data_IF_110489429414
#
_entry.id   IF_110489429414
#
_cell.length_a   1.000
_cell.length_b   1.000
_cell.length_c   1.000
_cell.angle_alpha   90.00
_cell.angle_beta   90.00
_cell.angle_gamma   90.00
#
_symmetry.space_group_name_H-M   'P 1'
#
loop_
_entity.id
_entity.type
_entity.pdbx_description
1 polymer ?
#
# COMPACT_ATOMS: atom_id res chain seq x y z
N UNK A 1 -15.88 48.39 -27.13
CA UNK A 1 -15.65 47.22 -26.28
C UNK A 1 -14.76 45.86 -27.27
N UNK A 2 -13.40 45.93 -27.03
CA UNK A 2 -12.85 44.96 -28.18
C UNK A 2 -13.46 43.74 -27.57
N UNK A 3 -13.71 42.78 -28.16
CA UNK A 3 -14.20 41.25 -28.05
C UNK A 3 -13.30 39.97 -27.74
N UNK A 4 -13.47 39.56 -27.10
CA UNK A 4 -12.18 38.39 -26.38
C UNK A 4 -12.16 37.71 -27.46
N UNK A 5 -12.48 37.98 -28.44
CA UNK A 5 -12.40 37.15 -29.80
C UNK A 5 -10.89 37.46 -31.27
N UNK A 6 -10.67 38.78 -30.53
CA UNK A 6 -9.56 39.49 -31.50
C UNK A 6 -8.34 39.44 -31.28
N UNK A 7 -8.04 38.61 -30.22
CA UNK A 7 -7.29 38.64 -29.40
C UNK A 7 -6.08 37.75 -29.36
N UNK A 8 -4.91 37.50 -30.40
CA UNK A 8 -3.72 36.29 -30.39
C UNK A 8 -3.09 35.87 -29.38
N UNK A 9 -2.58 35.07 -28.53
CA UNK A 9 -1.85 34.57 -27.81
C UNK A 9 -0.68 33.86 -28.32
N UNK A 10 0.31 34.37 -27.87
CA UNK A 10 1.48 33.98 -28.61
C UNK A 10 2.68 33.64 -27.54
N UNK A 11 2.08 33.43 -26.12
CA UNK A 11 3.12 32.87 -25.04
C UNK A 11 2.15 32.78 -23.54
N UNK A 12 2.76 32.17 -22.85
CA UNK A 12 2.74 32.50 -21.41
C UNK A 12 3.71 32.48 -20.86
N UNK A 13 3.87 33.45 -20.07
CA UNK A 13 4.88 34.27 -18.95
C UNK A 13 4.75 34.07 -17.82
N UNK A 14 6.05 33.32 -16.88
CA UNK A 14 5.87 33.19 -15.34
C UNK A 14 6.61 34.35 -14.87
N UNK A 15 6.28 35.05 -13.58
CA UNK A 15 7.86 35.21 -12.78
C UNK A 15 8.63 34.41 -12.60
N UNK A 16 9.61 34.51 -12.92
CA UNK A 16 10.73 33.68 -12.55
C UNK A 16 11.16 33.43 -11.38
N UNK A 17 10.99 34.68 -10.15
CA UNK A 17 11.15 34.36 -8.79
C UNK A 17 10.01 33.86 -7.86
N UNK A 18 8.50 34.00 -8.19
CA UNK A 18 7.54 33.64 -7.69
C UNK A 18 7.33 32.31 -8.14
N UNK A 19 7.82 31.70 -9.28
CA UNK A 19 7.60 30.14 -9.70
C UNK A 19 8.75 29.23 -8.78
N UNK A 20 10.24 29.96 -9.13
CA UNK A 20 10.92 29.29 -8.37
C UNK A 20 10.04 28.91 -6.29
N UNK A 21 10.40 30.10 -6.05
CA UNK A 21 9.37 30.14 -4.58
C UNK A 21 8.01 29.70 -3.68
N UNK A 22 7.39 30.41 -4.84
CA UNK A 22 5.81 30.40 -5.41
C UNK A 22 5.44 28.40 -5.28
N UNK A 23 5.71 27.92 -5.75
CA UNK A 23 5.31 26.32 -6.20
C UNK A 23 5.10 25.86 -4.96
N UNK A 24 6.10 25.59 -3.86
CA UNK A 24 5.96 25.23 -3.09
C UNK A 24 6.81 23.67 -2.97
N UNK A 25 6.07 22.31 -2.38
CA UNK A 25 6.82 21.08 -2.18
C UNK A 25 5.88 20.34 -1.84
N UNK A 26 6.19 18.93 -2.50
CA UNK A 26 5.60 17.61 -1.50
C UNK A 26 6.61 17.02 -0.84
N UNK A 27 6.46 16.97 0.18
CA UNK A 27 7.10 15.78 0.71
C UNK A 27 6.11 14.73 1.49
N UNK A 28 6.92 12.99 1.10
CA UNK A 28 6.26 12.16 1.34
C UNK A 28 7.63 11.36 1.95
N UNK A 29 6.83 11.30 3.21
CA UNK A 29 7.93 10.02 4.41
C UNK A 29 6.57 8.87 4.49
N UNK A 30 7.57 7.48 4.17
CA UNK A 30 7.12 6.03 4.39
C UNK A 30 8.24 5.44 5.56
N UNK A 31 7.42 5.02 6.33
CA UNK A 31 7.66 4.48 7.31
C UNK A 31 7.30 2.76 6.97
N UNK A 32 7.98 1.38 6.95
CA UNK A 32 7.79 0.29 7.28
C UNK A 32 7.84 -0.29 8.12
N UNK A 33 7.34 -0.93 8.60
CA UNK A 33 7.87 -2.05 9.90
C UNK A 33 7.24 -3.53 9.26
N UNK A 34 8.55 -4.64 9.46
CA UNK A 34 7.82 -5.66 9.17
C UNK A 34 8.23 -6.57 10.53
N UNK A 35 7.51 -7.34 10.60
CA UNK A 35 7.81 -8.40 11.32
C UNK A 35 7.38 -9.55 11.54
N UNK A 36 8.72 -10.96 11.42
CA UNK A 36 8.31 -11.78 11.43
C UNK A 36 8.91 -12.94 12.73
N UNK A 37 7.86 -13.96 13.19
CA UNK A 37 8.42 -14.74 13.84
C UNK A 37 7.93 -16.30 13.52
N UNK A 38 8.90 -17.12 13.69
CA UNK A 38 8.55 -18.31 13.21
C UNK A 38 9.19 -19.57 14.44
N UNK A 39 8.24 -20.38 14.81
CA UNK A 39 9.00 -21.54 16.12
C UNK A 39 8.54 -22.85 14.95
N UNK A 40 9.57 -23.56 15.22
CA UNK A 40 9.49 -24.59 15.11
C UNK A 40 10.19 -25.83 16.15
N UNK A 41 8.92 -26.77 17.12
CA UNK A 41 8.63 -27.55 17.85
C UNK A 41 8.82 -29.21 17.46
N UNK A 42 10.11 -29.73 18.24
CA UNK A 42 9.70 -31.18 18.16
C UNK A 42 9.29 -31.38 19.60
N UNK A 43 8.17 -32.41 19.48
CA UNK A 43 7.12 -33.34 20.75
C UNK A 43 7.67 -34.09 20.94
N UNK A 44 9.21 -35.12 20.26
CA UNK A 44 9.16 -36.51 20.54
C UNK A 44 9.44 -36.82 22.16
N UNK A 45 9.08 -35.97 23.11
CA UNK A 45 9.25 -36.07 24.85
C UNK A 45 7.79 -36.69 24.76
N UNK A 46 6.69 -36.05 24.08
CA UNK A 46 5.03 -36.65 24.11
C UNK A 46 4.81 -38.06 22.81
N UNK A 47 5.63 -37.78 21.68
CA UNK A 47 5.56 -38.95 20.68
C UNK A 47 5.92 -38.45 19.86
N UNK A 48 6.99 -40.07 19.25
CA UNK A 48 8.20 -39.96 18.47
C UNK A 48 7.77 -39.62 17.15
N UNK A 49 8.04 -38.10 16.56
CA UNK A 49 7.72 -37.71 15.18
C UNK A 49 6.78 -36.65 14.72
N UNK A 50 6.25 -36.30 16.17
CA UNK A 50 5.28 -35.03 16.83
C UNK A 50 6.50 -34.04 16.24
N UNK A 51 6.18 -33.04 15.23
CA UNK A 51 6.56 -31.47 15.16
C UNK A 51 5.25 -30.48 15.60
N UNK A 52 5.35 -29.57 15.51
CA UNK A 52 4.44 -28.40 15.92
C UNK A 52 5.67 -27.15 15.06
N UNK A 53 4.78 -26.15 14.20
CA UNK A 53 5.24 -25.13 13.99
C UNK A 53 3.97 -24.10 14.07
N UNK A 54 5.17 -22.69 14.04
CA UNK A 54 4.29 -21.56 14.02
C UNK A 54 5.10 -20.75 13.60
N UNK A 55 3.70 -19.94 12.84
CA UNK A 55 4.52 -18.92 12.12
C UNK A 55 3.74 -17.31 12.24
N UNK A 56 4.28 -16.67 12.29
CA UNK A 56 3.74 -15.08 12.35
C UNK A 56 4.08 -13.92 12.06
N UNK A 57 3.25 -13.23 11.32
CA UNK A 57 3.76 -12.38 10.51
C UNK A 57 2.94 -11.49 10.64
N UNK A 58 3.81 -9.63 10.87
CA UNK A 58 3.17 -8.25 10.77
C UNK A 58 3.77 -7.16 9.90
N UNK A 59 2.85 -6.73 9.18
CA UNK A 59 3.40 -5.97 8.71
C UNK A 59 2.51 -4.52 8.83
N UNK A 60 3.64 -3.31 9.25
CA UNK A 60 2.97 -1.93 9.01
C UNK A 60 3.56 -1.17 8.02
N UNK A 61 2.66 -0.38 7.29
CA UNK A 61 3.01 1.02 6.61
C UNK A 61 2.78 2.05 7.49
N UNK A 62 3.24 3.56 7.37
CA UNK A 62 2.83 4.61 7.81
C UNK A 62 3.39 5.40 6.19
N UNK A 63 2.39 6.36 5.58
CA UNK A 63 2.82 6.83 4.58
C UNK A 63 2.26 8.35 4.72
N UNK A 64 3.37 9.64 5.39
CA UNK A 64 2.91 10.57 5.82
C UNK A 64 3.43 11.53 4.52
N UNK A 65 1.91 12.49 4.12
CA UNK A 65 2.60 13.61 2.61
C UNK A 65 2.25 14.64 3.21
N UNK A 66 3.36 15.28 3.27
CA UNK A 66 3.30 17.07 3.88
C UNK A 66 3.14 18.14 2.29
N UNK A 67 1.94 18.77 1.88
CA UNK A 67 2.56 19.51 0.56
C UNK A 67 1.88 20.93 0.95
N UNK A 68 2.76 21.51 0.48
CA UNK A 68 2.48 22.99 0.01
C UNK A 68 2.75 23.30 -1.32
N UNK A 69 1.44 23.85 -1.48
CA UNK A 69 1.51 24.02 -2.99
C UNK A 69 0.44 26.35 -2.87
N UNK A 70 1.50 26.39 -3.97
CA UNK A 70 1.15 28.04 -4.35
C UNK A 70 1.01 27.99 -5.81
N UNK A 71 0.36 29.26 -6.13
CA UNK A 71 1.00 29.81 -7.58
C UNK A 71 1.32 31.02 -8.07
N UNK A 72 2.04 31.16 -8.36
CA UNK A 72 2.53 32.64 -9.22
C UNK A 72 1.85 33.53 -10.32
N UNK A 73 1.82 34.51 -10.58
CA UNK A 73 1.04 34.80 -11.13
C UNK A 73 1.83 34.66 -12.58
N UNK A 74 0.80 34.59 -13.61
CA UNK A 74 0.98 34.34 -14.74
C UNK A 74 0.00 35.27 -15.78
N UNK A 75 1.06 35.48 -16.69
CA UNK A 75 0.63 36.76 -17.66
C UNK A 75 0.85 35.62 -19.20
N UNK A 76 -0.44 36.52 -19.57
CA UNK A 76 -0.61 36.19 -21.15
C UNK A 76 -0.23 37.24 -22.03
N UNK A 77 0.78 37.00 -23.01
CA UNK A 77 0.92 37.88 -23.92
C UNK A 77 -0.28 37.85 -25.15
N UNK A 78 -0.51 38.99 -25.31
CA UNK A 78 -1.73 38.98 -26.50
C UNK A 78 -1.19 40.06 -27.52
N UNK A 79 -1.51 40.01 -28.42
CA UNK A 79 -2.04 41.53 -29.71
C UNK A 79 -3.08 42.21 -29.60
N UNK A 80 -3.32 43.20 -29.32
CA UNK A 80 -4.70 43.95 -29.56
C UNK A 80 -4.97 44.09 -30.94
N UNK A 81 -6.13 44.74 -31.11
CA UNK A 81 -6.59 45.18 -32.11
C UNK A 81 -5.56 45.93 -33.02
N UNK A 82 -4.76 47.07 -32.30
CA UNK A 82 -3.72 48.06 -33.17
C UNK A 82 -2.46 47.51 -33.07
N UNK A 83 -2.08 45.99 -33.21
CA UNK A 83 -1.16 45.56 -32.77
C UNK A 83 -0.28 45.48 -32.27
N UNK A 84 -0.52 46.13 -30.82
CA UNK A 84 0.71 46.40 -29.82
C UNK A 84 0.27 45.04 -29.10
N UNK A 85 1.79 44.75 -28.36
CA UNK A 85 1.89 43.57 -27.61
C UNK A 85 1.22 43.97 -26.44
N UNK A 86 1.08 43.40 -25.83
CA UNK A 86 0.03 43.67 -23.90
C UNK A 86 0.03 42.51 -23.38
N UNK A 87 0.59 42.38 -22.21
CA UNK A 87 0.46 41.53 -21.15
C UNK A 87 -1.18 41.15 -20.43
N UNK A 88 -1.88 40.08 -20.71
CA UNK A 88 -2.92 39.90 -19.85
C UNK A 88 -2.72 39.25 -18.39
N UNK A 89 -2.97 39.37 -17.53
CA UNK A 89 -3.32 38.39 -16.57
C UNK A 89 -3.84 37.85 -16.50
N UNK A 90 -3.69 36.45 -16.30
CA UNK A 90 -4.50 34.80 -16.58
C UNK A 90 -4.33 34.46 -15.60
N UNK A 91 -3.70 34.47 -14.35
CA UNK A 91 -3.92 33.85 -13.03
C UNK A 91 -2.85 34.75 -11.87
N UNK A 92 -3.77 35.05 -11.13
CA UNK A 92 -3.64 35.23 -10.03
C UNK A 92 -1.94 34.70 -8.95
N UNK A 93 -1.78 35.30 -7.96
CA UNK A 93 -0.83 34.86 -6.91
C UNK A 93 -1.58 34.52 -6.11
N UNK A 94 -1.84 33.00 -5.41
CA UNK A 94 -1.61 31.85 -4.42
C UNK A 94 -1.00 31.81 -3.41
N UNK A 95 -1.07 32.62 -2.11
CA UNK A 95 -0.24 32.07 -0.99
C UNK A 95 0.21 30.87 -0.99
N UNK A 96 1.32 30.14 -0.17
CA UNK A 96 1.50 28.86 -0.41
C UNK A 96 0.15 28.27 1.24
N UNK A 97 -0.30 27.25 0.49
CA UNK A 97 -1.34 26.54 1.35
C UNK A 97 -0.60 25.05 2.07
N UNK A 98 -1.28 24.72 2.97
CA UNK A 98 -0.38 23.49 3.58
C UNK A 98 -1.52 22.30 3.30
N UNK A 99 -1.28 21.59 3.42
CA UNK A 99 -1.95 19.82 3.41
C UNK A 99 -1.23 18.98 3.94
N UNK A 100 -2.00 18.44 4.77
CA UNK A 100 -1.10 16.93 5.34
C UNK A 100 -2.28 15.75 5.35
N UNK A 101 -1.68 14.55 5.11
CA UNK A 101 -2.05 13.41 4.67
C UNK A 101 -1.66 11.88 5.25
N UNK A 102 -2.42 11.03 6.40
CA UNK A 102 -1.78 10.13 6.22
C UNK A 102 -2.36 8.82 6.11
N UNK A 103 -1.44 8.08 5.65
CA UNK A 103 -1.99 6.76 4.92
C UNK A 103 -1.42 5.84 6.23
N UNK A 104 -2.32 4.67 6.46
CA UNK A 104 -1.75 3.58 6.86
C UNK A 104 -1.83 2.37 6.70
N UNK A 105 -1.97 1.01 6.38
CA UNK A 105 -1.87 -0.28 6.28
C UNK A 105 -1.36 -1.30 7.31
N UNK A 106 -1.79 -2.30 7.19
CA UNK A 106 -1.61 -2.99 8.35
C UNK A 106 -2.04 -4.50 8.23
N UNK A 107 -1.24 -5.76 8.00
CA UNK A 107 -1.24 -7.09 7.41
C UNK A 107 -0.63 -8.21 8.53
N UNK A 108 -1.56 -9.31 9.28
CA UNK A 108 -0.97 -9.88 9.66
C UNK A 108 -1.49 -11.06 8.74
N UNK A 109 -0.69 -12.14 9.24
CA UNK A 109 -0.42 -13.80 9.31
C UNK A 109 0.26 -14.24 10.37
N UNK A 110 -0.79 -15.57 10.85
CA UNK A 110 -0.95 -16.28 11.40
C UNK A 110 -1.18 -18.00 11.11
N UNK A 111 0.23 -18.88 11.31
CA UNK A 111 -0.34 -20.26 10.73
C UNK A 111 0.33 -20.71 11.94
N UNK A 112 0.04 -22.14 12.24
CA UNK A 112 0.11 -23.37 13.03
C UNK A 112 -0.35 -24.59 12.92
N UNK A 113 0.59 -25.43 12.26
CA UNK A 113 0.54 -27.00 11.95
C UNK A 113 1.41 -27.55 12.74
N UNK A 114 0.76 -28.90 12.61
CA UNK A 114 1.16 -30.27 13.90
C UNK A 114 1.44 -30.86 12.36
N UNK A 115 2.97 -31.65 12.81
CA UNK A 115 3.28 -32.60 11.44
C UNK A 115 3.47 -34.04 12.39
N UNK A 116 2.90 -35.13 12.13
CA UNK A 116 3.26 -36.58 12.70
C UNK A 116 3.84 -37.13 11.15
N UNK A 117 5.30 -37.83 11.99
CA UNK A 117 6.04 -39.00 10.70
C UNK A 117 6.40 -39.73 11.84
N UNK A 118 6.01 -40.99 11.54
CA UNK A 118 5.97 -42.04 12.43
C UNK A 118 6.45 -43.54 11.20
N UNK A 119 7.03 -44.28 11.71
CA UNK A 119 7.68 -45.38 10.84
C UNK A 119 7.41 -47.17 12.06
N UNK A 120 6.62 -47.77 11.66
CA UNK A 120 6.48 -49.23 12.65
C UNK A 120 6.29 -50.13 11.45
N UNK A 121 7.78 -50.25 11.88
CA UNK A 121 7.85 -51.31 10.54
C UNK A 121 8.16 -51.14 9.24
N UNK A 122 7.30 -52.00 8.97
CA UNK A 122 6.99 -52.12 7.19
C UNK A 122 5.57 -50.53 6.85
N UNK A 123 5.09 -50.04 8.28
CA UNK A 123 4.56 -49.36 7.88
C UNK A 123 4.43 -47.92 8.25
N UNK A 124 4.37 -47.07 7.32
CA UNK A 124 4.73 -45.53 7.23
C UNK A 124 3.17 -44.34 7.21
N UNK A 125 3.53 -43.67 8.48
CA UNK A 125 2.23 -42.92 8.56
C UNK A 125 2.80 -41.39 8.93
N UNK A 126 2.11 -40.30 7.90
CA UNK A 126 2.31 -38.87 8.32
C UNK A 126 1.22 -38.50 7.92
N UNK A 127 1.03 -37.40 9.07
CA UNK A 127 -0.22 -36.23 8.98
C UNK A 127 0.20 -35.26 9.45
N UNK A 128 -0.77 -33.85 8.61
CA UNK A 128 -0.85 -33.02 8.65
C UNK A 128 -1.71 -31.96 9.28
N UNK A 129 -1.83 -31.57 10.05
CA UNK A 129 -3.11 -30.66 10.48
C UNK A 129 -2.71 -29.14 10.55
N UNK A 130 -3.26 -28.07 9.37
CA UNK A 130 -2.38 -27.13 9.66
C UNK A 130 -3.87 -25.66 9.46
N UNK A 131 -4.12 -24.76 10.32
CA UNK A 131 -4.48 -23.79 11.06
C UNK A 131 -3.49 -22.40 9.90
N UNK A 132 -4.10 -21.19 9.11
CA UNK A 132 -3.60 -20.28 8.45
C UNK A 132 -4.52 -19.34 9.06
N UNK A 133 -4.51 -18.10 9.63
CA UNK A 133 -5.50 -16.44 9.17
C UNK A 133 -4.54 -15.95 8.93
N UNK A 134 -5.23 -14.78 8.24
CA UNK A 134 -4.56 -13.71 7.60
C UNK A 134 -5.49 -12.31 7.94
N UNK A 135 -5.41 -11.17 7.91
CA UNK A 135 -6.28 -9.69 8.11
C UNK A 135 -4.92 -9.02 7.24
N UNK A 136 -6.09 -8.19 6.02
CA UNK A 136 -4.97 -7.25 5.58
C UNK A 136 -6.12 -6.07 5.88
N UNK A 137 -5.86 -4.90 6.25
CA UNK A 137 -6.72 -3.64 6.54
C UNK A 137 -6.17 -2.60 5.61
N UNK A 138 -7.14 -2.11 4.93
CA UNK A 138 -7.16 -1.28 3.35
C UNK A 138 -7.52 0.26 4.10
N UNK A 139 -6.89 1.39 4.28
CA UNK A 139 -7.28 2.32 4.21
C UNK A 139 -8.07 2.76 3.26
N UNK A 140 -8.50 4.06 3.45
CA UNK A 140 -9.43 4.96 2.86
C UNK A 140 -8.43 5.65 1.67
N UNK A 141 -8.85 5.15 0.60
CA UNK A 141 -8.14 5.37 -0.57
C UNK A 141 -9.02 6.01 -2.19
N UNK A 142 -9.67 7.12 -1.55
CA UNK A 142 -10.27 7.14 -2.77
C UNK A 142 -11.52 8.88 -2.29
N UNK A 143 -12.35 9.63 -3.31
CA UNK A 143 -13.31 10.25 -3.18
C UNK A 143 -14.68 9.76 -2.96
N UNK A 144 -14.61 9.00 -3.23
CA UNK A 144 -15.88 8.45 -3.32
C UNK A 144 -15.78 7.32 -1.48
N UNK A 145 -17.06 7.29 -0.41
CA UNK A 145 -16.95 6.85 0.52
C UNK A 145 -17.83 5.44 -0.12
N UNK A 146 -17.11 4.14 0.45
CA UNK A 146 -17.91 3.26 -0.07
C UNK A 146 -18.00 2.49 1.44
N UNK A 147 -19.54 1.80 1.66
CA UNK A 147 -20.25 0.81 2.53
C UNK A 147 -19.39 0.23 3.49
N UNK A 148 -18.15 -0.28 2.44
CA UNK A 148 -17.22 -1.24 3.26
C UNK A 148 -15.93 -0.30 3.65
N UNK A 149 -15.74 0.56 3.79
CA UNK A 149 -14.53 1.58 4.75
C UNK A 149 -13.62 1.23 5.51
N UNK A 150 -12.64 1.13 5.92
CA UNK A 150 -12.18 0.60 7.19
C UNK A 150 -12.21 -1.06 7.48
N UNK A 151 -13.46 -1.47 6.48
CA UNK A 151 -13.35 -3.38 6.94
C UNK A 151 -12.16 -3.93 6.83
N UNK A 152 -11.85 -4.63 7.94
CA UNK A 152 -10.48 -5.06 7.37
C UNK A 152 -10.79 -6.72 6.79
N UNK A 153 -10.52 -7.21 5.52
CA UNK A 153 -10.33 -8.62 5.20
C UNK A 153 -9.78 -9.37 5.85
N UNK A 154 -10.28 -10.39 6.28
CA UNK A 154 -10.42 -11.44 7.06
C UNK A 154 -10.43 -13.36 6.31
N UNK A 155 -8.97 -13.86 6.51
CA UNK A 155 -8.94 -14.87 5.59
C UNK A 155 -8.82 -16.09 6.75
N UNK A 156 -9.70 -17.38 6.64
CA UNK A 156 -8.99 -18.42 7.48
C UNK A 156 -8.70 -19.44 6.89
N UNK A 157 -7.99 -20.01 6.78
CA UNK A 157 -7.93 -21.89 6.15
C UNK A 157 -7.46 -22.57 7.09
N UNK A 158 -8.12 -23.91 7.06
CA UNK A 158 -8.03 -24.91 7.36
C UNK A 158 -7.44 -26.36 6.76
N UNK A 159 -6.22 -27.21 6.54
CA UNK A 159 -5.38 -27.93 5.92
C UNK A 159 -5.19 -29.07 6.87
N UNK A 160 -6.07 -30.64 6.47
CA UNK A 160 -5.58 -31.64 6.92
C UNK A 160 -4.83 -32.28 5.62
N UNK A 161 -4.22 -33.26 5.87
CA UNK A 161 -4.01 -34.31 5.17
C UNK A 161 -2.83 -35.41 6.25
N UNK A 162 -3.56 -36.64 5.33
CA UNK A 162 -3.07 -38.23 5.82
C UNK A 162 -2.43 -38.83 4.85
N UNK A 163 -1.26 -39.41 4.89
CA UNK A 163 -0.85 -40.51 3.81
C UNK A 163 -0.29 -41.84 4.64
N UNK A 164 -0.82 -42.67 4.61
CA UNK A 164 -0.08 -44.37 4.49
C UNK A 164 0.71 -44.83 3.88
N UNK A 165 1.74 -45.35 3.78
CA UNK A 165 2.70 -46.43 3.20
C UNK A 165 2.78 -47.78 3.52
N UNK A 166 2.33 -48.58 3.01
CA UNK A 166 3.04 -49.81 3.05
C UNK A 166 4.06 -50.64 2.52
N UNK A 167 4.99 -50.82 2.73
CA UNK A 167 6.02 -51.36 2.08
C UNK A 167 6.76 -50.77 0.74
N UNK A 168 6.90 -49.36 1.13
CA UNK A 168 6.89 -48.89 0.03
C UNK A 168 6.15 -48.26 -1.64
N UNK A 169 4.60 -49.00 -1.13
CA UNK A 169 3.57 -48.92 -2.05
C UNK A 169 2.26 -47.66 -1.34
N UNK A 170 2.44 -47.23 -2.16
CA UNK A 170 1.47 -45.63 -1.57
C UNK A 170 0.18 -46.26 -1.59
N UNK A 171 -1.23 -45.98 -0.84
CA UNK A 171 -1.80 -46.05 -0.39
C UNK A 171 -2.44 -44.60 -0.34
N UNK A 172 -2.74 -43.57 -1.69
CA UNK A 172 -3.68 -42.08 -1.21
C UNK A 172 -4.98 -42.41 -1.03
#
# INVERSE_FOLDING_TARGET
VVSDTDLFSIGNYYDALNTYYGKGYNNRTQNTLNFDFQLDQKLDFLTKGLKVHVKGAYNSGVTITKRREGRANKYEAIYNTNNELIYKKSQDYQKLGYSESTGQTRNWYLEAAVNYKRDFGNHHVSALAMYNQSMTYYPYEGSSPSEFIGIPRSYVGLVGRATYDYKTKYLL
#
